data_IF_279061946611
#
_entry.id   IF_279061946611
#
_cell.length_a   1.000
_cell.length_b   1.000
_cell.length_c   1.000
_cell.angle_alpha   90.00
_cell.angle_beta   90.00
_cell.angle_gamma   90.00
#
_symmetry.space_group_name_H-M   'P 1'
#
loop_
_entity.id
_entity.type
_entity.pdbx_description
1 polymer ?
#
# COMPACT_ATOMS: atom_id res chain seq x y z
N UNK A 1 -8.87 11.65 19.75
CA UNK A 1 -8.12 10.99 18.75
C UNK A 1 -7.77 12.16 17.18
N UNK A 2 -6.67 11.95 17.38
CA UNK A 2 -6.03 13.14 16.40
C UNK A 2 -5.92 11.85 14.96
N UNK A 3 -6.46 12.27 13.83
CA UNK A 3 -6.34 11.97 12.04
C UNK A 3 -5.04 12.72 11.73
N UNK A 4 -4.23 11.27 11.10
CA UNK A 4 -3.09 12.10 10.64
C UNK A 4 -3.03 11.30 8.80
N UNK A 5 -3.44 12.08 8.47
CA UNK A 5 -3.24 12.14 6.51
C UNK A 5 -1.60 11.90 5.72
N UNK A 6 -1.97 10.87 5.31
CA UNK A 6 -0.20 10.65 4.88
C UNK A 6 -0.21 10.37 2.85
N UNK A 7 0.34 11.03 2.07
CA UNK A 7 0.27 10.12 0.85
C UNK A 7 1.59 9.99 0.56
N UNK A 8 1.97 9.04 -0.58
CA UNK A 8 3.31 8.25 -0.79
C UNK A 8 3.65 9.07 -2.39
N UNK A 9 4.48 9.24 -2.26
CA UNK A 9 5.13 9.90 -3.92
C UNK A 9 6.21 9.06 -4.28
N UNK A 10 6.52 8.82 -5.24
CA UNK A 10 7.69 8.56 -5.75
C UNK A 10 7.72 8.36 -7.13
N UNK A 11 8.94 8.38 -7.94
CA UNK A 11 9.04 8.01 -9.52
C UNK A 11 8.27 6.71 -9.86
N UNK A 12 7.85 7.10 -11.29
CA UNK A 12 7.14 6.10 -12.38
C UNK A 12 7.88 4.60 -11.84
N UNK A 13 7.19 3.78 -11.72
CA UNK A 13 7.33 2.11 -10.80
C UNK A 13 8.61 1.86 -10.37
N UNK A 14 9.06 2.93 -9.03
CA UNK A 14 9.38 3.21 -7.60
C UNK A 14 8.60 1.82 -6.34
N UNK A 15 7.78 1.50 -7.02
CA UNK A 15 6.96 0.61 -5.92
C UNK A 15 6.05 0.95 -4.93
N UNK A 16 5.52 2.17 -5.05
CA UNK A 16 4.59 3.11 -4.03
C UNK A 16 3.57 2.04 -3.84
N UNK A 17 2.69 1.63 -4.78
CA UNK A 17 1.91 0.30 -4.81
C UNK A 17 2.13 -0.79 -4.07
N UNK A 18 2.99 -1.23 -4.00
CA UNK A 18 4.03 -2.29 -2.94
C UNK A 18 3.93 -1.90 -1.44
N UNK A 19 4.35 -0.58 -1.56
CA UNK A 19 4.34 -0.12 -0.40
C UNK A 19 3.14 -0.01 0.49
N UNK A 20 2.27 0.61 -0.22
CA UNK A 20 0.96 0.79 0.32
C UNK A 20 0.46 -0.21 0.45
N UNK A 21 0.38 -1.53 0.13
CA UNK A 21 -0.12 -2.76 0.24
C UNK A 21 0.84 -3.36 1.38
N UNK A 22 1.76 -3.49 1.36
CA UNK A 22 2.81 -3.95 2.89
C UNK A 22 2.25 -3.04 4.21
N UNK A 23 1.78 -1.87 3.84
CA UNK A 23 1.61 -0.94 5.18
C UNK A 23 0.16 -1.75 5.74
N UNK A 24 -0.64 -1.74 4.39
CA UNK A 24 -2.11 -2.47 5.43
C UNK A 24 -2.12 -3.51 5.45
N UNK A 25 -0.79 -4.31 4.72
CA UNK A 25 -0.91 -6.05 5.36
C UNK A 25 -0.47 -5.68 7.26
N UNK A 26 0.75 -4.96 7.29
CA UNK A 26 1.38 -5.09 8.90
C UNK A 26 0.78 -4.23 9.79
N UNK A 27 -0.38 -3.43 9.25
CA UNK A 27 -1.52 -3.02 10.13
C UNK A 27 -3.11 -3.51 10.23
N UNK A 28 -2.63 -4.85 9.55
CA UNK A 28 -3.81 -6.12 9.70
C UNK A 28 -5.20 -5.10 9.27
N UNK A 29 -5.11 -4.00 8.15
CA UNK A 29 -6.46 -3.49 7.52
C UNK A 29 -7.05 -4.76 6.31
N UNK A 30 -5.90 -5.40 5.60
CA UNK A 30 -5.74 -6.60 4.53
C UNK A 30 -5.14 -7.54 5.45
N UNK A 31 -5.44 -8.84 5.05
CA UNK A 31 -5.16 -10.29 5.38
C UNK A 31 -4.16 -10.99 4.60
N UNK A 32 -4.14 -10.46 3.25
CA UNK A 32 -3.07 -10.91 2.54
C UNK A 32 -2.53 -9.56 1.39
N UNK A 33 -1.33 -10.22 0.74
CA UNK A 33 0.00 -8.62 0.39
C UNK A 33 -0.32 -9.31 -1.65
N UNK A 34 -1.09 -8.32 -1.69
CA UNK A 34 -1.49 -7.80 -3.44
C UNK A 34 0.05 -7.63 -4.19
N UNK A 35 -0.54 -7.72 -5.37
CA UNK A 35 0.63 -7.47 -5.80
C UNK A 35 0.23 -6.71 -7.93
N UNK A 36 1.23 -5.90 -8.09
CA UNK A 36 0.98 -4.76 -9.10
C UNK A 36 0.67 -5.83 -9.90
N UNK A 37 1.71 -7.01 -10.89
CA UNK A 37 1.58 -7.92 -11.92
C UNK A 37 0.13 -8.64 -12.05
N UNK A 38 -0.35 -9.19 -10.72
CA UNK A 38 -1.95 -9.54 -10.68
C UNK A 38 -2.73 -8.78 -10.84
N UNK A 39 -2.49 -7.31 -10.48
CA UNK A 39 -3.78 -6.53 -10.39
C UNK A 39 -4.71 -6.96 -9.72
N UNK A 40 -4.10 -7.22 -8.23
CA UNK A 40 -4.90 -7.57 -7.45
C UNK A 40 -4.73 -6.82 -6.07
N UNK A 41 -3.88 -5.74 -6.09
CA UNK A 41 -3.53 -4.34 -4.74
C UNK A 41 -4.95 -3.67 -4.53
N UNK A 42 -4.54 -3.33 -3.19
CA UNK A 42 -5.62 -2.44 -2.57
C UNK A 42 -4.56 -1.31 -2.12
N UNK A 43 -5.25 -0.22 -2.77
CA UNK A 43 -4.45 1.34 -2.53
C UNK A 43 -5.47 2.61 -2.28
#
# INVERSE_FOLDING_TARGET
MTTINIGIVAHVDAGKTSLTERILYETNVIKEVGRVDSGNTQT
#
